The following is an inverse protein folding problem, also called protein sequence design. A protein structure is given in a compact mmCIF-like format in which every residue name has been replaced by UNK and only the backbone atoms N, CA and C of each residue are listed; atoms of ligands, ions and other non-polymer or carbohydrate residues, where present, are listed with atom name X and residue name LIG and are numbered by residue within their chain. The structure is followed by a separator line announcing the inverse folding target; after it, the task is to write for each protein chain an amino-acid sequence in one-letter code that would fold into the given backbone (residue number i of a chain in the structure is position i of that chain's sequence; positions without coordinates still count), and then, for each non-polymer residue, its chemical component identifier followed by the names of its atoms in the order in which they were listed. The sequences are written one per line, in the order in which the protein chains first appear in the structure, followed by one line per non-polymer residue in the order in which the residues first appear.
data_IF_068445662833
#
_entry.id   IF_068445662833
#
_cell.length_a   1.000
_cell.length_b   1.000
_cell.length_c   1.000
_cell.angle_alpha   90.00
_cell.angle_beta   90.00
_cell.angle_gamma   90.00
#
_symmetry.space_group_name_H-M   'P 1'
#
loop_
_entity.id
_entity.type
_entity.pdbx_description
1 polymer ?
#
# COMPACT_ATOMS: atom_id res chain seq x y z
N UNK A 1 -1.00 -14.72 -3.11
CA UNK A 1 -0.91 -14.54 -2.08
C UNK A 1 0.21 -14.43 -1.03
N UNK A 2 0.94 -13.49 -0.24
CA UNK A 2 1.91 -13.37 0.61
C UNK A 2 2.12 -13.55 1.86
N UNK A 3 1.92 -14.14 2.59
CA UNK A 3 2.17 -14.45 3.97
C UNK A 3 3.03 -14.02 5.04
N UNK A 4 2.64 -13.39 6.19
CA UNK A 4 4.10 -13.15 7.10
C UNK A 4 5.12 -14.15 6.96
N UNK A 5 6.48 -13.63 6.94
CA UNK A 5 7.45 -14.69 6.90
C UNK A 5 7.40 -15.20 5.42
N UNK A 6 6.94 -15.28 4.38
CA UNK A 6 6.93 -15.30 3.41
C UNK A 6 7.87 -14.19 2.14
N UNK A 7 8.56 -14.92 1.40
CA UNK A 7 9.60 -14.64 0.63
C UNK A 7 8.26 -13.59 -0.14
N UNK A 8 9.14 -12.61 -0.78
CA UNK A 8 8.01 -11.97 -1.90
C UNK A 8 8.43 -12.42 -3.41
N UNK A 9 7.24 -11.95 -4.09
CA UNK A 9 7.71 -12.64 -5.55
C UNK A 9 8.61 -11.45 -6.18
N UNK A 10 9.36 -11.62 -7.10
CA UNK A 10 10.29 -11.40 -7.57
C UNK A 10 9.93 -9.71 -8.90
N UNK A 11 8.12 -10.01 -9.00
CA UNK A 11 7.38 -9.04 -9.92
C UNK A 11 5.95 -9.40 -9.56
N UNK A 12 5.46 -8.25 -9.54
CA UNK A 12 3.70 -7.94 -10.08
C UNK A 12 3.47 -6.63 -10.64
N UNK A 13 2.31 -6.62 -10.81
CA UNK A 13 1.65 -5.76 -11.87
C UNK A 13 0.95 -4.53 -10.56
N UNK A 14 0.52 -4.82 -9.12
CA UNK A 14 -0.39 -4.25 -8.62
C UNK A 14 -0.32 -4.97 -7.16
N UNK A 15 0.20 -4.35 -6.18
CA UNK A 15 0.23 -5.35 -4.67
C UNK A 15 -1.02 -4.50 -3.76
N UNK A 16 -1.82 -5.22 -2.86
CA UNK A 16 -2.62 -4.62 -1.95
C UNK A 16 -1.93 -4.95 -0.59
N UNK A 17 -1.93 -4.38 0.55
CA UNK A 17 -1.96 -5.06 2.15
C UNK A 17 -2.93 -5.11 2.57
N UNK A 18 -3.53 -5.95 3.10
CA UNK A 18 -5.18 -6.13 4.01
C UNK A 18 -4.99 -5.79 5.61
N UNK A 19 -4.83 -4.49 5.65
CA UNK A 19 -4.70 -4.10 6.76
C UNK A 19 -6.30 -3.97 8.13
N UNK A 20 -6.02 -4.31 8.84
CA UNK A 20 -6.90 -4.40 10.09
C UNK A 20 -6.91 -5.50 11.17
N UNK A 21 -7.78 -5.32 11.91
CA UNK A 21 -7.79 -6.51 12.90
C UNK A 21 -7.71 -8.16 13.00
N UNK A 22 -6.90 -8.49 13.34
CA UNK A 22 -7.15 -10.05 13.35
C UNK A 22 -7.39 -10.72 14.98
N UNK A 23 -8.35 -11.64 14.73
CA UNK A 23 -9.14 -12.37 15.46
C UNK A 23 -7.96 -13.15 16.61
N UNK A 24 -8.16 -13.11 17.62
CA UNK A 24 -7.02 -13.51 19.04
C UNK A 24 -7.66 -14.64 19.46
N UNK A 25 -8.42 -15.18 18.97
CA UNK A 25 -9.75 -16.84 19.10
C UNK A 25 -9.40 -17.45 18.00
N UNK A 26 -8.89 -18.63 18.37
CA UNK A 26 -8.29 -19.73 16.73
C UNK A 26 -9.94 -19.86 16.17
N UNK A 27 -11.17 -20.01 17.35
CA UNK A 27 -12.23 -20.59 16.77
C UNK A 27 -12.78 -19.18 15.75
N UNK A 28 -12.62 -18.25 15.54
CA UNK A 28 -13.45 -17.28 15.27
C UNK A 28 -12.66 -16.29 13.80
N UNK A 29 -13.09 -17.26 12.67
CA UNK A 29 -12.56 -16.95 11.33
C UNK A 29 -12.07 -15.43 10.85
N UNK A 30 -10.54 -15.59 10.73
CA UNK A 30 -10.44 -14.60 9.74
C UNK A 30 -11.38 -13.74 8.74
N UNK A 31 -11.40 -12.43 8.41
CA UNK A 31 -12.27 -11.80 7.05
C UNK A 31 -11.15 -11.75 6.14
N UNK A 32 -9.84 -12.08 6.23
CA UNK A 32 -9.14 -11.69 5.14
C UNK A 32 -9.30 -13.22 4.05
N UNK A 33 -9.16 -14.30 4.20
CA UNK A 33 -9.89 -15.21 3.28
C UNK A 33 -11.30 -14.64 2.19
N UNK A 34 -11.85 -14.07 2.86
CA UNK A 34 -12.95 -13.57 2.55
C UNK A 34 -12.58 -12.55 1.29
N UNK A 35 -11.95 -11.82 1.65
CA UNK A 35 -10.64 -10.26 1.68
C UNK A 35 -10.16 -10.97 0.02
N UNK A 36 -9.70 -12.15 0.19
CA UNK A 36 -8.72 -12.72 -1.03
C UNK A 36 -9.74 -12.91 -2.13
N UNK A 37 -10.52 -13.35 -1.72
CA UNK A 37 -11.62 -14.36 -2.74
C UNK A 37 -12.00 -12.99 -3.16
N UNK A 38 -12.62 -12.17 -3.00
CA UNK A 38 -13.24 -10.43 -3.59
C UNK A 38 -12.22 -9.96 -4.55
N UNK A 39 -11.03 -9.80 -4.15
CA UNK A 39 -10.02 -9.55 -4.89
C UNK A 39 -9.82 -10.55 -6.19
N UNK A 40 -9.69 -11.26 -5.62
CA UNK A 40 -9.64 -12.85 -6.96
C UNK A 40 -10.86 -12.45 -8.47
N UNK A 41 -11.94 -12.51 -7.52
CA UNK A 41 -13.03 -12.54 -8.32
C UNK A 41 -13.42 -11.32 -9.05
N UNK A 42 -12.95 -10.04 -8.61
CA UNK A 42 -12.83 -8.66 -8.91
C UNK A 42 -12.14 -8.32 -9.94
N UNK A 43 -10.63 -9.10 -9.71
CA UNK A 43 -9.08 -8.66 -10.45
C UNK A 43 -9.43 -8.90 -12.50
N UNK A 44 -9.45 -8.04 -12.83
CA UNK A 44 -9.75 -7.95 -14.52
C UNK A 44 -8.14 -7.95 -15.02
N UNK A 45 -6.74 -7.13 -14.02
CA UNK A 45 -6.04 -6.62 -14.70
C UNK A 45 -5.08 -8.20 -15.29
N UNK A 46 -4.72 -7.56 -16.48
CA UNK A 46 -3.89 -8.65 -17.18
C UNK A 46 -2.55 -9.71 -16.81
N UNK A 47 -2.14 -8.77 -15.70
CA UNK A 47 -0.77 -9.23 -14.70
C UNK A 47 -0.82 -10.21 -13.49
N UNK A 48 0.01 -9.92 -12.60
CA UNK A 48 -0.16 -10.34 -11.02
C UNK A 48 -0.45 -9.35 -10.05
N UNK A 49 -1.56 -9.99 -9.59
CA UNK A 49 -1.92 -8.82 -8.04
C UNK A 49 -1.64 -9.68 -7.17
N UNK A 50 -0.23 -8.94 -6.21
CA UNK A 50 0.26 -9.59 -4.96
C UNK A 50 -0.33 -8.79 -3.85
N UNK A 51 -1.43 -10.06 -2.88
CA UNK A 51 -1.70 -9.51 -1.95
C UNK A 51 -1.10 -9.81 -0.79
N UNK A 52 -0.65 -8.66 0.34
CA UNK A 52 -0.02 -9.35 1.52
C UNK A 52 -1.11 -9.11 2.73
N UNK A 53 -0.69 -10.34 3.41
CA UNK A 53 -1.12 -10.94 4.61
C UNK A 53 -0.68 -10.91 5.87
N UNK A 54 -0.87 -10.12 6.84
CA UNK A 54 -0.03 -10.15 8.01
C UNK A 54 -0.02 -11.81 9.07
N UNK A 55 -1.05 -12.34 8.70
CA UNK A 55 -1.06 -13.77 9.54
C UNK A 55 -0.28 -14.54 8.49
N UNK A 56 -0.16 -15.74 9.44
CA UNK A 56 0.14 -16.55 8.82
C UNK A 56 -0.03 -17.90 7.99
N UNK A 57 0.41 -18.44 6.75
CA UNK A 57 -0.18 -19.60 6.12
C UNK A 57 -0.98 -20.03 6.95
N UNK A 58 -1.85 -20.68 6.05
CA UNK A 58 -2.39 -22.12 6.88
C UNK A 58 -1.46 -23.13 7.56
N UNK A 59 -1.49 -23.53 9.09
CA UNK A 59 -0.93 -24.60 9.87
C UNK A 59 0.95 -23.42 10.17
N UNK A 60 1.01 -22.33 9.91
CA UNK A 60 2.19 -21.83 10.07
C UNK A 60 2.16 -20.76 11.87
N UNK A 61 3.00 -20.85 11.85
CA UNK A 61 3.50 -19.88 13.05
C UNK A 61 3.89 -18.59 12.71
N UNK A 62 3.61 -17.41 13.85
CA UNK A 62 3.87 -15.88 13.62
C UNK A 62 5.58 -16.34 13.74
N UNK A 63 6.11 -15.39 13.23
CA UNK A 63 7.29 -14.54 13.64
C UNK A 63 7.46 -14.41 15.16
N UNK A 64 8.75 -14.09 15.43
CA UNK A 64 8.82 -13.02 16.64
C UNK A 64 8.18 -11.92 16.46
N UNK A 65 7.92 -10.98 17.27
CA UNK A 65 6.84 -9.53 17.77
C UNK A 65 7.94 -8.61 16.62
N UNK A 66 9.09 -8.21 16.36
CA UNK A 66 10.06 -7.73 15.81
C UNK A 66 9.82 -7.59 14.81
N UNK A 67 10.05 -8.86 14.00
CA UNK A 67 10.33 -9.53 12.50
C UNK A 67 9.10 -9.33 12.36
N UNK A 68 7.78 -9.64 13.21
CA UNK A 68 6.06 -9.10 12.25
C UNK A 68 6.14 -7.85 11.85
N UNK A 69 6.57 -7.33 12.77
CA UNK A 69 6.33 -5.97 12.74
C UNK A 69 7.77 -5.03 11.25
N UNK A 70 8.75 -5.38 11.55
CA UNK A 70 9.26 -4.95 10.18
C UNK A 70 8.90 -5.54 9.03
N UNK A 71 8.20 -7.07 8.80
CA UNK A 71 7.57 -6.98 7.96
C UNK A 71 6.32 -6.55 7.31
N UNK A 72 5.37 -6.28 8.63
CA UNK A 72 4.27 -5.76 7.81
C UNK A 72 4.59 -4.12 7.06
N UNK A 73 5.48 -3.84 8.29
CA UNK A 73 5.75 -2.28 7.57
C UNK A 73 6.66 -2.21 6.31
N UNK A 74 7.22 -3.09 5.80
CA UNK A 74 7.85 -3.61 4.47
C UNK A 74 6.98 -3.43 3.72
N UNK A 75 6.17 -4.64 4.15
CA UNK A 75 4.85 -4.81 2.89
C UNK A 75 4.00 -3.58 2.98
N UNK A 76 3.60 -3.47 3.78
CA UNK A 76 2.66 -2.01 3.51
C UNK A 76 3.39 -0.70 2.90
N UNK A 77 4.43 -0.86 2.77
CA UNK A 77 5.82 0.08 2.28
C UNK A 77 5.63 0.14 0.85
N UNK A 78 5.63 -1.16 0.35
CA UNK A 78 5.37 -1.34 -0.99
C UNK A 78 4.16 -2.50 -1.67
N UNK A 79 3.32 -1.96 -1.02
CA UNK A 79 2.16 -2.29 -1.43
C UNK A 79 1.54 -0.81 -2.06
N UNK A 80 0.36 -0.86 -3.50
CA UNK A 80 0.53 0.56 -3.89
C UNK A 80 -0.96 1.20 -3.46
N UNK A 81 -2.22 0.31 -2.87
CA UNK A 81 -3.06 0.15 -1.94
C UNK A 81 -3.02 -0.65 -0.19
N UNK A 82 -3.29 -0.14 0.77
CA UNK A 82 -3.68 -0.27 2.30
C UNK A 82 -4.99 -0.37 1.83
N UNK A 83 -5.74 -1.59 1.87
CA UNK A 83 -7.11 -2.07 2.49
C UNK A 83 -7.05 -2.15 3.89
N UNK A 84 -7.58 -1.01 4.21
CA UNK A 84 -8.36 -1.28 5.79
C UNK A 84 -9.42 -1.68 5.92
N UNK A 85 -9.73 -3.02 6.23
CA UNK A 85 -11.53 -3.44 6.80
C UNK A 85 -11.24 -3.78 8.20
N UNK A 86 -12.25 -3.32 8.81
CA UNK A 86 -12.39 -2.83 10.47
C UNK A 86 -13.70 -2.72 10.92
N UNK A 87 -13.79 -4.80 11.10
CA UNK A 87 -15.12 -4.84 11.56
C UNK A 87 -15.24 -4.88 12.71
N UNK A 88 -15.22 -3.58 13.63
CA UNK A 88 -14.42 -3.12 15.27
C UNK A 88 -15.84 -3.61 15.62
N UNK A 89 -15.36 -4.73 17.00
CA UNK A 89 -16.44 -5.05 18.31
C UNK A 89 -15.50 -4.99 18.97
N UNK A 90 -15.38 -4.03 20.48
CA UNK A 90 -14.92 -3.41 20.98
C UNK A 90 -14.32 -4.75 22.16
N UNK A 91 -15.24 -6.10 22.33
CA UNK A 91 -15.04 -6.64 23.04
C UNK A 91 -14.34 -8.07 22.13
N UNK A 92 -14.62 -8.52 21.28
CA UNK A 92 -14.02 -9.47 20.56
C UNK A 92 -12.73 -8.88 19.21
N UNK A 93 -12.95 -7.86 18.67
CA UNK A 93 -11.96 -7.30 17.44
C UNK A 93 -11.99 -6.25 17.66
N UNK A 94 -11.11 -5.90 18.54
CA UNK A 94 -10.99 -4.10 19.05
C UNK A 94 -10.12 -3.21 17.59
N UNK A 95 -9.38 -4.02 17.37
CA UNK A 95 -8.28 -3.02 16.07
C UNK A 95 -7.69 -2.07 16.71
N UNK A 96 -6.66 -2.12 17.71
CA UNK A 96 -6.02 -1.08 18.16
C UNK A 96 -4.91 -0.63 17.64
N UNK A 97 -4.00 -1.52 16.75
CA UNK A 97 -2.92 -0.91 15.91
C UNK A 97 -3.71 -0.87 14.70
N UNK A 98 -4.23 -1.28 14.47
CA UNK A 98 -5.02 -0.95 12.55
C UNK A 98 -5.60 0.96 13.01
N UNK A 99 -5.47 1.17 14.52
CA UNK A 99 -5.52 2.93 14.42
C UNK A 99 -4.28 3.47 14.38
N UNK A 100 -2.98 2.98 14.55
CA UNK A 100 -1.67 3.49 14.14
C UNK A 100 -1.53 3.11 13.16
N UNK A 101 -1.61 2.35 12.68
CA UNK A 101 -1.67 1.87 10.76
C UNK A 101 -2.11 2.71 9.82
N UNK A 102 -4.02 3.17 10.79
CA UNK A 102 -4.73 4.09 9.81
C UNK A 102 -4.20 5.67 10.03
N UNK A 103 -3.59 6.21 10.92
CA UNK A 103 -2.75 7.48 11.37
C UNK A 103 -1.48 7.82 10.36
N UNK A 104 -1.10 6.09 10.10
CA UNK A 104 0.31 6.73 9.61
C UNK A 104 0.14 6.60 7.60
N UNK A 105 -1.41 6.19 7.04
CA UNK A 105 -1.65 5.82 6.15
C UNK A 105 -2.62 6.72 5.43
N UNK A 106 -3.50 7.06 5.67
CA UNK A 106 -5.10 7.63 5.43
C UNK A 106 -4.49 8.57 4.35
N UNK A 107 -3.67 9.59 4.66
CA UNK A 107 -3.04 10.84 3.36
C UNK A 107 -2.07 10.11 2.30
N UNK A 108 -1.78 8.84 2.41
CA UNK A 108 -0.57 8.62 1.73
C UNK A 108 -0.85 8.47 0.01
N UNK A 109 -2.21 8.83 -0.40
CA UNK A 109 -3.20 8.23 -1.51
C UNK A 109 -3.15 6.69 -1.79
N UNK A 110 -2.99 5.94 -1.05
CA UNK A 110 -2.95 4.70 -1.29
C UNK A 110 -3.91 4.31 -0.18
N UNK A 111 -4.37 4.67 0.48
CA UNK A 111 -5.73 4.06 1.82
C UNK A 111 -6.69 3.38 1.12
N UNK A 112 -7.40 2.76 1.41
CA UNK A 112 -9.43 2.82 1.04
C UNK A 112 -9.52 2.08 2.98
N UNK A 113 -10.90 2.75 2.87
CA UNK A 113 -11.21 2.53 3.92
C UNK A 113 -13.01 1.39 4.11
N UNK A 114 -12.32 0.45 4.49
CA UNK A 114 -13.52 -0.41 4.70
C UNK A 114 -14.27 -0.82 6.28
N UNK A 115 -15.43 -0.65 6.66
CA UNK A 115 -15.93 -1.08 7.95
C UNK A 115 -17.41 -1.50 7.73
N UNK A 116 -18.15 -2.44 8.48
CA UNK A 116 -19.89 -2.76 8.14
C UNK A 116 -20.20 -1.67 9.19
N UNK A 117 -22.06 -1.15 8.70
CA UNK A 117 -21.99 0.33 9.28
C UNK A 117 -22.30 -0.12 10.82
N UNK A 118 -22.00 -1.31 11.48
CA UNK A 118 -22.55 -1.29 12.98
C UNK A 118 -20.93 -1.39 13.83
N UNK A 119 -19.44 -1.24 12.96
CA UNK A 119 -17.98 -1.39 13.19
C UNK A 119 -18.52 -0.14 14.63
N UNK A 120 -17.63 -0.53 15.81
CA UNK A 120 -17.83 0.68 17.19
C UNK A 120 -16.44 0.96 16.90
N UNK A 121 -16.52 2.73 17.43
CA UNK A 121 -15.91 3.58 17.51
C UNK A 121 -15.23 4.00 16.02
N UNK A 122 -16.28 4.57 15.07
CA UNK A 122 -15.66 4.91 13.88
C UNK A 122 -15.19 6.39 13.57
N UNK A 123 -15.97 6.86 14.59
CA UNK A 123 -16.57 8.12 13.42
C UNK A 123 -15.04 8.83 13.88
N UNK A 124 -13.56 8.57 14.33
CA UNK A 124 -12.31 9.19 13.99
C UNK A 124 -12.09 8.90 12.68
N UNK A 125 -11.85 8.04 12.28
CA UNK A 125 -11.56 7.18 10.96
C UNK A 125 -11.76 7.91 10.04
N UNK A 126 -13.21 7.88 9.76
CA UNK A 126 -14.15 8.23 9.19
C UNK A 126 -13.94 9.85 8.90
N UNK A 127 -13.68 10.32 9.94
CA UNK A 127 -13.05 11.88 9.52
C UNK A 127 -12.23 12.63 8.86
N UNK A 128 -10.99 11.38 9.09
CA UNK A 128 -9.94 11.68 8.38
C UNK A 128 -9.73 11.06 7.22
N UNK A 129 -10.54 10.07 7.00
CA UNK A 129 -11.30 9.37 5.53
C UNK A 129 -11.54 10.66 4.62
N UNK A 130 -13.54 10.98 5.39
CA UNK A 130 -13.91 12.52 4.62
C UNK A 130 -12.61 13.58 4.15
N UNK A 131 -12.16 13.97 5.53
CA UNK A 131 -10.77 15.01 5.07
C UNK A 131 -9.98 14.98 3.88
N UNK A 132 -9.65 13.79 3.60
CA UNK A 132 -8.48 13.12 2.63
C UNK A 132 -9.21 12.77 1.41
N UNK A 133 -10.21 12.47 1.49
CA UNK A 133 -10.83 11.55 0.40
C UNK A 133 -10.43 10.12 0.35
N UNK A 134 -10.33 9.54 0.84
CA UNK A 134 -10.12 8.17 1.33
C UNK A 134 -11.57 7.61 1.15
N UNK A 135 -11.84 6.62 -0.09
CA UNK A 135 -12.40 5.69 -0.32
C UNK A 135 -13.06 5.34 1.19
N UNK A 136 -14.34 5.18 1.19
CA UNK A 136 -15.03 4.64 2.06
C UNK A 136 -15.98 3.26 1.93
N UNK A 137 -16.08 2.46 2.26
CA UNK A 137 -17.09 1.51 1.77
C UNK A 137 -17.49 0.46 2.24
N UNK A 138 -18.96 0.11 3.09
CA UNK A 138 -19.66 -0.75 4.05
C UNK A 138 -19.81 -2.28 3.81
N UNK A 139 -19.38 -2.73 3.12
CA UNK A 139 -19.02 -4.27 2.79
C UNK A 139 -17.37 -4.80 2.26
N UNK A 140 -17.02 -5.55 2.52
CA UNK A 140 -16.06 -6.11 2.07
C UNK A 140 -15.42 -6.54 0.88
N UNK A 141 -16.59 -6.63 -0.15
CA UNK A 141 -16.71 -6.40 -1.69
C UNK A 141 -16.59 -5.31 -2.19
N UNK A 142 -17.35 -4.76 -1.45
CA UNK A 142 -17.46 -3.21 -2.29
C UNK A 142 -15.40 -2.39 -1.66
N UNK A 143 -15.33 -2.70 -0.29
CA UNK A 143 -13.66 -2.33 -0.73
C UNK A 143 -12.72 -3.18 -1.25
N UNK A 144 -13.01 -3.90 -1.21
CA UNK A 144 -12.36 -4.89 -2.12
C UNK A 144 -11.93 -4.22 -3.67
N UNK A 145 -13.53 -3.41 -4.20
CA UNK A 145 -13.08 -3.31 -5.24
C UNK A 145 -13.25 -1.81 -5.03
N UNK A 146 -13.14 -1.40 -4.42
CA UNK A 146 -12.25 -0.02 -4.03
C UNK A 146 -10.86 -0.01 -4.25
N UNK A 147 -10.05 -1.08 -3.67
CA UNK A 147 -8.70 -1.07 -3.81
C UNK A 147 -8.47 -1.54 -5.51
N UNK A 148 -8.89 -2.32 -5.37
CA UNK A 148 -9.05 -3.48 -7.66
C UNK A 148 -9.13 -1.99 -8.42
N UNK A 149 -10.22 -0.58 -7.87
CA UNK A 149 -9.96 0.83 -8.59
C UNK A 149 -8.50 1.23 -8.74
N UNK A 150 -8.23 1.94 -7.52
CA UNK A 150 -7.40 2.48 -7.14
C UNK A 150 -5.79 1.73 -8.01
N UNK A 151 -5.88 0.72 -7.87
CA UNK A 151 -4.82 -0.12 -8.48
C UNK A 151 -4.92 0.13 -9.84
N UNK A 152 -5.81 -0.26 -10.49
CA UNK A 152 -6.38 -0.39 -11.83
C UNK A 152 -5.74 -1.57 -12.56
N UNK A 153 -5.26 -0.80 -13.75
CA UNK A 153 -4.73 -2.37 -14.96
C UNK A 153 -3.85 -2.61 -13.73
N UNK A 154 -2.78 -2.35 -12.95
CA UNK A 154 -1.50 -2.51 -12.55
C UNK A 154 -0.19 -1.67 -13.66
N UNK A 155 0.72 -2.06 -12.86
CA UNK A 155 1.97 -1.97 -14.03
C UNK A 155 3.31 -2.68 -13.74
N UNK A 156 3.16 -3.61 -14.86
CA UNK A 156 4.67 -4.71 -14.39
C UNK A 156 5.90 -3.55 -13.74
N UNK A 157 6.32 -4.49 -12.36
CA UNK A 157 7.93 -3.90 -11.83
C UNK A 157 8.34 -5.03 -10.91
N UNK A 158 9.87 -5.14 -11.52
CA UNK A 158 10.64 -5.77 -10.88
C UNK A 158 11.90 -5.28 -9.74
N UNK A 159 12.25 -6.40 -9.38
CA UNK A 159 13.43 -5.63 -8.45
C UNK A 159 12.96 -4.50 -7.62
N UNK A 160 13.82 -3.47 -7.17
CA UNK A 160 13.88 -2.21 -6.65
C UNK A 160 12.21 -1.26 -7.09
N UNK A 161 11.85 -1.50 -8.29
CA UNK A 161 10.69 -0.87 -9.12
C UNK A 161 9.70 -1.16 -8.10
N UNK A 162 9.55 -2.40 -7.59
CA UNK A 162 8.58 -2.79 -6.45
C UNK A 162 8.20 -1.71 -5.32
N UNK A 163 9.13 -1.57 -4.87
CA UNK A 163 9.29 -0.11 -3.63
C UNK A 163 8.52 1.02 -4.35
N UNK A 164 8.46 1.18 -5.67
CA UNK A 164 7.81 2.64 -5.90
C UNK A 164 6.16 2.73 -6.58
N UNK A 165 5.83 3.11 -5.35
CA UNK A 165 3.88 2.56 -5.73
C UNK A 165 3.42 3.14 -6.61
N UNK A 166 2.12 2.31 -7.41
CA UNK A 166 1.79 3.02 -8.74
C UNK A 166 1.34 4.23 -9.26
N UNK A 167 1.01 5.15 -8.12
CA UNK A 167 0.91 6.92 -7.82
C UNK A 167 1.94 7.12 -8.10
N UNK A 168 3.16 7.07 -8.11
CA UNK A 168 3.99 7.64 -8.62
C UNK A 168 4.70 7.11 -9.71
N UNK A 169 4.75 5.71 -9.68
CA UNK A 169 5.13 4.87 -11.01
C UNK A 169 4.54 5.34 -12.18
N UNK A 170 3.39 5.75 -12.46
CA UNK A 170 2.88 5.96 -13.34
C UNK A 170 3.24 7.91 -13.83
N UNK A 171 3.42 8.33 -13.10
CA UNK A 171 4.10 10.04 -13.10
C UNK A 171 5.07 9.87 -14.34
N UNK A 172 4.62 10.96 -15.14
CA UNK A 172 5.66 11.53 -16.24
C UNK A 172 6.89 11.58 -15.30
N UNK A 173 6.87 12.08 -14.23
CA UNK A 173 8.34 13.17 -13.87
C UNK A 173 8.92 12.12 -13.16
N UNK A 174 8.51 11.34 -12.90
CA UNK A 174 9.69 9.71 -12.16
C UNK A 174 9.39 9.29 -13.50
N UNK A 175 9.20 8.51 -14.90
CA UNK A 175 9.01 7.98 -16.14
C UNK A 175 10.22 8.66 -16.36
N UNK A 176 10.24 9.82 -16.74
CA UNK A 176 11.10 10.50 -17.21
C UNK A 176 13.00 10.94 -16.58
N UNK A 177 12.65 10.54 -14.62
CA UNK A 177 13.74 10.03 -14.42
C UNK A 177 14.32 9.19 -14.28
N UNK A 178 13.03 8.31 -14.43
CA UNK A 178 14.15 6.68 -14.61
C UNK A 178 14.33 6.64 -15.59
N UNK A 179 13.96 6.70 -16.66
CA UNK A 179 14.40 6.13 -18.21
C UNK A 179 15.90 6.84 -18.02
N UNK A 180 16.06 7.79 -17.45
CA UNK A 180 17.73 8.77 -17.69
C UNK A 180 18.70 7.74 -16.96
N UNK A 181 17.93 7.41 -15.83
CA UNK A 181 19.03 6.54 -15.18
C UNK A 181 18.84 5.28 -15.12
N UNK A 182 18.30 4.45 -15.99
CA UNK A 182 18.40 3.49 -16.93
C UNK A 182 19.16 3.68 -18.08
N UNK A 183 19.02 4.54 -18.80
CA UNK A 183 19.91 4.85 -19.83
C UNK A 183 21.18 4.94 -19.39
N UNK A 184 21.63 5.16 -18.14
CA UNK A 184 23.28 5.44 -17.53
C UNK A 184 23.51 4.08 -17.24
N UNK A 185 22.82 2.87 -16.73
CA UNK A 185 23.14 1.72 -16.69
C UNK A 185 22.51 1.62 -15.13
N UNK A 186 22.33 2.28 -14.40
CA UNK A 186 21.62 2.59 -13.24
C UNK A 186 20.53 1.71 -12.87
N UNK A 187 20.24 0.92 -11.96
CA UNK A 187 19.82 -0.41 -11.06
C UNK A 187 18.89 0.40 -9.92
N UNK A 188 17.59 0.82 -9.75
CA UNK A 188 16.72 0.89 -8.82
C UNK A 188 16.84 -0.39 -7.66
N UNK A 189 17.36 0.01 -6.44
CA UNK A 189 17.21 -0.98 -5.31
C UNK A 189 16.31 -1.06 -4.33
N UNK A 190 15.65 0.40 -4.25
CA UNK A 190 14.13 0.42 -3.22
C UNK A 190 13.43 1.67 -3.28
N UNK A 191 13.06 2.12 -2.80
CA UNK A 191 12.13 3.65 -2.95
C UNK A 191 10.98 3.54 -1.87
N UNK A 192 11.10 4.60 -0.95
CA UNK A 192 10.35 5.36 -0.08
C UNK A 192 9.22 6.63 -0.43
N UNK A 193 7.85 6.63 -0.68
CA UNK A 193 6.98 7.35 -0.71
C UNK A 193 6.88 8.71 0.55
N UNK A 194 7.48 9.43 0.77
CA UNK A 194 7.84 10.33 1.77
C UNK A 194 6.65 11.32 2.01
N UNK A 195 5.77 11.38 0.93
CA UNK A 195 4.89 12.54 1.06
C UNK A 195 4.39 12.77 -0.25
N UNK A 196 2.81 12.96 0.45
CA UNK A 196 1.63 12.41 -0.98
C UNK A 196 0.61 13.60 -0.36
N UNK A 197 0.09 14.76 -2.04
CA UNK A 197 -0.82 15.03 -2.16
C UNK A 197 -1.85 15.10 -3.49
N UNK A 198 -2.83 14.42 -3.24
CA UNK A 198 -3.71 14.42 -4.18
C UNK A 198 -3.68 15.86 -5.48
N UNK A 199 -3.87 15.38 -6.26
CA UNK A 199 -4.25 16.51 -7.30
C UNK A 199 -5.31 17.56 -6.73
N UNK A 200 -5.44 18.65 -6.68
CA UNK A 200 -6.73 19.53 -6.72
C UNK A 200 -7.33 19.58 -7.39
N UNK A 201 -7.66 19.37 -8.73
CA UNK A 201 -8.49 18.64 -9.69
C UNK A 201 -8.35 18.04 -10.63
N UNK A 202 -9.67 17.29 -10.93
CA UNK A 202 -9.65 15.47 -11.83
C UNK A 202 -7.99 15.21 -12.91
N UNK A 203 -8.03 16.44 -13.50
CA UNK A 203 -6.79 16.19 -14.53
C UNK A 203 -5.32 16.52 -13.53
N UNK A 204 -5.35 17.07 -12.81
CA UNK A 204 -4.04 17.09 -12.12
C UNK A 204 -3.16 16.33 -12.02
N UNK A 205 -1.94 16.55 -11.49
CA UNK A 205 -0.67 15.70 -10.96
C UNK A 205 -0.51 16.16 -9.58
N UNK A 206 -0.26 15.04 -9.09
CA UNK A 206 -0.25 14.42 -7.79
C UNK A 206 1.14 14.85 -7.04
N UNK A 207 1.39 15.61 -6.02
CA UNK A 207 3.01 16.24 -5.53
C UNK A 207 3.23 15.07 -4.66
N UNK A 208 4.21 14.48 -5.32
CA UNK A 208 4.58 13.79 -4.16
C UNK A 208 6.10 13.62 -3.79
N UNK A 209 6.69 13.31 -2.48
CA UNK A 209 8.44 13.40 -2.25
C UNK A 209 8.63 11.84 -2.19
N UNK A 210 9.80 11.41 -2.80
CA UNK A 210 10.13 10.00 -2.93
C UNK A 210 11.67 9.72 -2.62
N UNK A 211 12.10 9.01 -1.74
CA UNK A 211 13.32 8.91 -1.47
C UNK A 211 13.64 7.50 -2.18
N UNK A 212 15.03 7.36 -3.20
CA UNK A 212 15.03 6.50 -3.69
C UNK A 212 16.83 6.11 -3.45
N UNK A 213 16.64 4.61 -3.50
CA UNK A 213 17.81 4.24 -3.70
C UNK A 213 18.81 3.51 -5.09
N UNK A 214 19.58 3.97 -5.28
CA UNK A 214 20.42 3.95 -6.74
C UNK A 214 21.32 2.84 -6.88
N UNK A 215 21.86 1.66 -7.46
CA UNK A 215 22.67 1.34 -7.84
C UNK A 215 23.89 1.71 -9.52
N UNK A 216 24.64 2.18 -9.34
CA UNK A 216 25.69 2.17 -10.57
C UNK A 216 25.56 1.17 -11.72
N UNK A 217 25.24 1.39 -12.70
CA UNK A 217 26.12 -0.44 -13.72
C UNK A 217 27.41 -0.27 -13.49
N UNK A 218 28.75 0.34 -13.20
CA UNK A 218 29.79 0.28 -12.91
C UNK A 218 30.47 -0.58 -11.56
N UNK A 219 28.99 -0.78 -10.87
CA UNK A 219 29.29 -1.21 -9.09
C UNK A 219 30.02 -0.40 -8.48
N UNK A 220 29.58 1.01 -8.33
CA UNK A 220 30.05 1.74 -7.31
C UNK A 220 29.21 1.84 -6.53
N UNK A 221 29.26 2.13 -5.54
CA UNK A 221 28.43 2.46 -4.18
C UNK A 221 27.00 2.78 -4.66
N UNK A 222 26.23 2.32 -4.37
CA UNK A 222 24.35 2.62 -4.19
C UNK A 222 24.68 4.23 -3.55
N UNK A 223 23.91 5.14 -4.38
CA UNK A 223 23.38 6.41 -3.94
C UNK A 223 22.07 6.61 -3.58
N UNK A 224 21.69 7.62 -2.46
CA UNK A 224 20.29 7.77 -2.14
C UNK A 224 19.86 9.35 -2.91
N UNK A 225 18.88 9.08 -3.67
CA UNK A 225 18.33 10.60 -4.33
C UNK A 225 16.57 10.72 -3.68
N UNK A 226 16.43 11.99 -3.59
CA UNK A 226 15.16 12.40 -3.00
C UNK A 226 14.77 12.93 -4.58
N UNK A 227 13.58 12.85 -4.84
CA UNK A 227 12.73 13.59 -5.99
C UNK A 227 11.48 13.85 -5.49
N UNK A 228 11.58 15.36 -6.01
CA UNK A 228 10.46 15.74 -5.67
C UNK A 228 9.52 16.04 -7.38
N UNK A 229 8.01 16.11 -7.15
CA UNK A 229 7.48 15.92 -8.32
C UNK A 229 6.68 17.33 -8.25
N UNK A 230 6.91 18.43 -7.15
CA UNK A 230 6.20 19.78 -7.16
C UNK A 230 6.16 20.74 -8.19
N UNK A 231 5.14 20.80 -9.32
CA UNK A 231 5.35 21.83 -10.60
C UNK A 231 5.71 23.08 -9.35
N UNK A 232 7.00 24.21 -9.60
CA UNK A 232 6.90 25.16 -8.46
C UNK A 232 5.69 26.20 -9.34
N UNK A 233 5.26 26.75 -8.52
CA UNK A 233 4.61 28.08 -8.21
C UNK A 233 4.50 28.45 -6.33
N UNK A 234 6.08 29.11 -5.79
CA UNK A 234 5.63 29.67 -4.81
C UNK A 234 6.93 29.84 -4.01
N UNK A 235 7.91 30.77 -4.20
CA UNK A 235 9.20 30.94 -3.15
C UNK A 235 7.95 30.52 -1.93
N UNK A 236 8.84 29.69 -0.66
CA UNK A 236 8.75 30.44 0.95
C UNK A 236 9.92 31.69 0.54
N UNK A 237 9.61 32.63 0.55
CA UNK A 237 10.43 33.52 1.62
C UNK A 237 9.85 33.66 3.15
#
# INVERSE_FOLDING_TARGET
MVYVGHEQPESWDAAVYLCGPTPTDPEEPSWRPSAVEALRAAWDGAGRLAVFLPEPAAGGSYPPYADQIAWEEEAMGRSDVVLFWIPREMNRLPGLVSNIKWGMWYDSGRAVLGAPPEAERMAYLLHFAEAFGVPVERTLPRAAGAALRAVGRGSRRTGGERAVPLVVWRSEHFQRWYATRRSAGCRLLDARLEWYERAAVPDGHPAWLLTVMVAPGDGAVPSVHRLLSVQGQGMLM
#
